data_IF_472091768089
#
_entry.id   IF_472091768089
#
_cell.length_a   1.000
_cell.length_b   1.000
_cell.length_c   1.000
_cell.angle_alpha   90.00
_cell.angle_beta   90.00
_cell.angle_gamma   90.00
#
_symmetry.space_group_name_H-M   'P 1'
#
loop_
_entity.id
_entity.type
_entity.pdbx_description
1 polymer ?
#
# COMPACT_ATOMS: atom_id res chain seq x y z
N UNK A 1 23.82 -13.04 36.04
CA UNK A 1 23.24 -14.22 36.29
C UNK A 1 21.62 -14.21 36.12
N UNK A 2 20.56 -14.38 35.17
CA UNK A 2 19.36 -14.73 35.71
C UNK A 2 18.79 -14.68 34.67
N UNK A 3 18.71 -16.10 33.30
CA UNK A 3 17.90 -15.93 32.19
C UNK A 3 16.33 -16.10 32.48
N UNK A 4 15.57 -15.12 31.30
CA UNK A 4 14.15 -15.07 31.86
C UNK A 4 14.22 -15.97 30.23
N UNK A 5 14.27 -16.96 29.87
CA UNK A 5 13.37 -17.69 28.91
C UNK A 5 11.45 -17.49 28.76
N UNK A 6 11.56 -16.43 27.86
CA UNK A 6 9.60 -16.61 26.86
C UNK A 6 9.56 -17.38 26.10
N UNK A 7 8.73 -18.35 26.55
CA UNK A 7 8.40 -19.60 25.95
C UNK A 7 6.85 -19.03 24.98
N UNK A 8 6.94 -19.27 23.80
CA UNK A 8 5.55 -18.74 23.28
C UNK A 8 4.81 -20.12 23.27
N UNK A 9 3.56 -19.97 23.84
CA UNK A 9 2.44 -21.27 23.57
C UNK A 9 1.89 -20.85 22.09
N UNK A 10 2.12 -21.87 21.53
CA UNK A 10 0.93 -21.95 20.17
C UNK A 10 0.15 -22.83 21.11
N UNK A 11 -1.25 -22.08 21.18
CA UNK A 11 -2.60 -22.55 20.96
C UNK A 11 -3.09 -22.95 20.13
N UNK A 12 -3.53 -24.77 19.93
CA UNK A 12 -4.06 -25.21 18.73
C UNK A 12 -5.41 -24.80 19.38
N UNK A 13 -6.08 -24.48 18.51
CA UNK A 13 -8.07 -24.80 18.49
C UNK A 13 -8.36 -25.69 17.87
N UNK A 14 -8.49 -27.03 18.41
CA UNK A 14 -9.61 -28.20 17.15
C UNK A 14 -10.92 -27.73 17.33
N UNK A 15 -11.45 -27.53 16.16
CA UNK A 15 -13.05 -27.22 16.00
C UNK A 15 -13.28 -28.61 15.44
N UNK A 16 -13.88 -29.42 17.04
CA UNK A 16 -15.05 -30.96 16.43
C UNK A 16 -16.20 -30.01 15.59
N UNK A 17 -16.57 -30.10 14.53
CA UNK A 17 -17.98 -30.66 13.92
C UNK A 17 -19.01 -31.80 14.73
N UNK A 18 -19.79 -30.82 14.87
CA UNK A 18 -21.23 -31.97 15.17
C UNK A 18 -21.81 -31.83 13.87
N UNK A 19 -22.82 -32.30 13.14
CA UNK A 19 -23.93 -32.32 12.05
C UNK A 19 -24.15 -33.12 12.66
N UNK A 20 -26.17 -32.17 12.67
CA UNK A 20 -27.01 -33.07 12.92
C UNK A 20 -28.18 -32.19 12.09
N UNK A 21 -28.76 -32.79 11.70
CA UNK A 21 -29.47 -32.90 10.07
C UNK A 21 -30.92 -32.50 10.50
N UNK A 22 -31.60 -31.25 9.60
CA UNK A 22 -33.10 -31.86 8.96
C UNK A 22 -33.99 -30.49 9.14
N UNK A 23 -34.78 -30.06 8.17
CA UNK A 23 -35.45 -30.08 7.92
C UNK A 23 -36.43 -28.81 7.64
N UNK A 24 -36.72 -27.92 6.51
CA UNK A 24 -37.64 -27.17 6.22
C UNK A 24 -38.27 -26.00 6.29
N UNK A 25 -37.82 -24.97 5.36
CA UNK A 25 -38.58 -24.37 5.13
C UNK A 25 -39.32 -22.46 5.78
N UNK A 26 -38.64 -21.62 5.42
CA UNK A 26 -39.31 -20.45 5.09
C UNK A 26 -38.68 -19.31 4.62
N UNK A 27 -38.30 -18.63 3.59
CA UNK A 27 -37.74 -17.30 3.23
C UNK A 27 -38.52 -16.10 4.76
N UNK A 28 -37.60 -15.39 5.19
CA UNK A 28 -37.87 -14.23 5.84
C UNK A 28 -36.47 -13.63 6.22
N UNK A 29 -35.79 -12.78 5.73
CA UNK A 29 -34.57 -11.90 6.33
C UNK A 29 -35.02 -11.05 7.37
N UNK A 30 -34.32 -12.08 8.25
CA UNK A 30 -34.45 -11.51 9.82
C UNK A 30 -32.49 -11.27 9.78
N UNK A 31 -32.71 -9.68 9.97
CA UNK A 31 -31.53 -9.08 10.51
C UNK A 31 -31.46 -9.54 11.74
N UNK A 32 -30.73 -10.89 12.10
CA UNK A 32 -30.38 -11.21 13.07
C UNK A 32 -29.48 -10.29 14.19
N UNK A 33 -30.63 -9.62 15.62
CA UNK A 33 -29.93 -8.61 16.18
C UNK A 33 -28.90 -9.81 17.24
N UNK A 34 -27.79 -9.17 17.37
CA UNK A 34 -27.07 -9.71 18.50
C UNK A 34 -27.52 -9.81 19.51
N UNK A 35 -26.72 -10.96 20.85
CA UNK A 35 -27.38 -10.45 22.10
C UNK A 35 -27.20 -9.54 22.97
N UNK A 36 -26.78 -8.44 22.26
CA UNK A 36 -26.82 -6.67 22.92
C UNK A 36 -28.04 -6.25 22.34
N UNK A 37 -28.92 -6.62 20.71
CA UNK A 37 -30.36 -5.95 20.46
C UNK A 37 -29.60 -5.26 19.20
N UNK A 38 -28.26 -5.10 19.07
CA UNK A 38 -27.29 -4.00 18.17
C UNK A 38 -27.26 -5.07 16.67
N UNK A 39 -27.35 -4.21 15.51
CA UNK A 39 -26.93 -4.75 14.13
C UNK A 39 -25.49 -4.95 13.94
N UNK A 40 -25.43 -6.40 13.57
CA UNK A 40 -23.74 -6.69 13.48
C UNK A 40 -23.46 -6.49 11.94
N UNK A 41 -22.24 -4.83 11.92
CA UNK A 41 -21.35 -5.27 10.50
C UNK A 41 -20.06 -6.10 10.45
N UNK A 42 -20.37 -6.94 9.48
CA UNK A 42 -19.16 -7.45 9.16
C UNK A 42 -17.77 -6.97 8.57
N UNK A 43 -16.75 -6.80 9.36
CA UNK A 43 -16.15 -6.09 8.58
C UNK A 43 -14.71 -6.91 8.25
N UNK A 44 -14.14 -7.23 7.06
CA UNK A 44 -13.10 -7.58 6.30
C UNK A 44 -11.45 -7.09 6.30
N UNK A 45 -10.74 -7.04 6.86
CA UNK A 45 -8.94 -6.42 6.39
C UNK A 45 -8.29 -7.49 6.63
N UNK A 46 -6.84 -7.09 6.23
CA UNK A 46 -5.66 -7.61 5.94
C UNK A 46 -4.83 -7.43 7.18
N UNK A 47 -4.86 -6.24 7.78
CA UNK A 47 -4.45 -5.36 9.10
C UNK A 47 -5.55 -4.82 9.92
N UNK A 48 -5.06 -4.70 11.13
CA UNK A 48 -5.90 -4.22 12.16
C UNK A 48 -5.98 -2.48 11.57
N UNK A 49 -5.69 -1.76 10.74
CA UNK A 49 -5.72 -0.41 10.56
C UNK A 49 -7.35 -0.24 10.17
N UNK A 50 -8.07 -0.37 8.96
CA UNK A 50 -9.32 -0.24 8.98
C UNK A 50 -10.29 -0.28 10.02
N UNK A 51 -9.94 -1.77 10.50
CA UNK A 51 -10.43 -2.15 11.90
C UNK A 51 -10.89 -1.04 13.01
N UNK A 52 -9.49 -0.64 13.43
CA UNK A 52 -9.21 0.45 14.06
C UNK A 52 -9.24 2.07 14.20
N UNK A 53 -9.83 2.45 12.75
CA UNK A 53 -10.42 3.27 12.28
C UNK A 53 -11.79 3.20 12.44
N UNK A 54 -12.81 2.15 12.06
CA UNK A 54 -13.81 2.28 12.47
C UNK A 54 -14.23 1.60 14.05
N UNK A 55 -13.60 1.57 14.74
CA UNK A 55 -13.51 1.57 16.21
C UNK A 55 -13.15 3.01 16.75
N UNK A 56 -12.70 4.23 16.04
CA UNK A 56 -12.57 5.23 16.14
C UNK A 56 -13.90 6.14 16.16
N UNK A 57 -14.16 5.71 14.52
CA UNK A 57 -15.69 6.09 14.26
C UNK A 57 -16.91 5.84 15.33
N UNK A 58 -17.00 4.75 16.10
CA UNK A 58 -17.73 4.04 16.88
C UNK A 58 -17.93 4.98 18.07
N UNK A 59 -16.10 5.84 18.55
CA UNK A 59 -15.80 6.05 19.99
C UNK A 59 -16.78 7.32 19.49
N UNK A 60 -16.39 8.11 18.60
CA UNK A 60 -16.93 9.66 18.16
C UNK A 60 -18.03 9.41 17.80
N UNK A 61 -18.84 8.66 17.68
CA UNK A 61 -20.73 8.71 17.47
C UNK A 61 -21.07 7.54 17.98
N UNK A 62 -21.25 7.95 19.41
CA UNK A 62 -22.30 7.16 20.60
C UNK A 62 -23.46 6.87 20.14
N UNK A 63 -24.21 7.52 18.98
CA UNK A 63 -25.81 7.01 19.07
C UNK A 63 -25.69 5.74 17.43
N UNK A 64 -24.89 6.22 16.82
CA UNK A 64 -24.30 4.58 16.19
C UNK A 64 -23.69 3.99 16.25
N UNK A 65 -23.20 3.65 17.54
CA UNK A 65 -22.16 2.57 18.29
C UNK A 65 -23.80 2.01 19.37
N UNK A 66 -24.42 3.05 19.68
CA UNK A 66 -25.59 2.22 20.21
C UNK A 66 -26.46 0.92 19.54
N UNK A 67 -26.49 1.63 17.99
CA UNK A 67 -27.53 0.65 16.81
C UNK A 67 -26.76 -0.54 16.24
N UNK A 68 -25.44 -0.24 16.28
CA UNK A 68 -24.34 -1.25 15.12
C UNK A 68 -23.32 -1.66 16.67
N UNK A 69 -22.76 -2.65 16.14
CA UNK A 69 -21.56 -3.21 16.54
C UNK A 69 -20.69 -4.14 15.21
N UNK A 70 -19.68 -3.90 15.42
CA UNK A 70 -18.47 -4.77 14.22
C UNK A 70 -18.29 -5.99 14.40
N UNK A 71 -17.87 -7.21 13.64
CA UNK A 71 -17.48 -8.02 13.83
C UNK A 71 -16.08 -8.52 12.57
N UNK A 72 -15.19 -7.87 12.98
CA UNK A 72 -13.93 -8.25 12.51
C UNK A 72 -13.30 -9.56 12.31
N UNK A 73 -13.11 -9.23 11.24
CA UNK A 73 -12.18 -10.65 10.50
C UNK A 73 -10.88 -10.26 9.66
N UNK A 74 -9.97 -10.36 10.21
CA UNK A 74 -8.43 -9.75 9.75
C UNK A 74 -7.97 -11.32 9.55
N UNK A 75 -6.84 -11.62 8.32
CA UNK A 75 -6.63 -12.67 7.71
C UNK A 75 -5.49 -11.53 6.77
N UNK A 76 -3.60 -11.79 7.42
CA UNK A 76 -3.21 -11.17 6.33
C UNK A 76 -2.58 -11.65 4.76
N UNK A 77 -2.00 -10.63 4.35
CA UNK A 77 -1.90 -11.05 2.82
C UNK A 77 -0.40 -11.77 2.75
N UNK A 78 0.46 -11.94 3.74
CA UNK A 78 1.66 -12.44 3.04
C UNK A 78 1.13 -13.97 2.55
N UNK A 79 0.66 -14.73 3.20
CA UNK A 79 1.17 -15.77 2.38
C UNK A 79 -0.26 -16.60 1.61
N UNK A 80 -0.83 -15.23 1.04
CA UNK A 80 -1.77 -15.18 -0.11
C UNK A 80 -3.62 -15.69 0.30
N UNK A 81 -3.28 -15.65 1.86
CA UNK A 81 -4.62 -16.68 1.97
C UNK A 81 -5.34 -15.57 2.13
N UNK A 82 -5.39 -14.30 2.44
CA UNK A 82 -7.02 -13.04 1.99
C UNK A 82 -7.66 -13.23 1.37
N UNK A 83 -6.93 -13.08 -0.13
CA UNK A 83 -7.83 -12.88 -1.19
C UNK A 83 -8.62 -14.56 -1.19
N UNK A 84 -8.43 -15.82 -1.52
CA UNK A 84 -8.95 -16.64 -1.80
C UNK A 84 -10.56 -16.86 -0.59
N UNK A 85 -10.01 -15.75 0.54
CA UNK A 85 -10.94 -16.35 2.12
C UNK A 85 -11.84 -15.70 1.60
N UNK A 86 -11.52 -13.99 1.30
CA UNK A 86 -12.72 -13.28 0.91
C UNK A 86 -13.62 -13.24 -0.27
N UNK A 87 -12.96 -13.82 -2.02
CA UNK A 87 -13.73 -14.14 -2.98
C UNK A 87 -14.76 -15.51 -2.48
N UNK A 88 -14.40 -16.34 -1.27
CA UNK A 88 -15.28 -17.65 -0.89
C UNK A 88 -16.58 -16.65 -0.35
N UNK A 89 -16.15 -16.27 0.76
CA UNK A 89 -16.83 -15.26 1.63
C UNK A 89 -17.92 -14.24 1.02
N UNK A 90 -17.54 -13.66 -0.47
CA UNK A 90 -18.62 -12.88 -1.52
C UNK A 90 -19.19 -13.64 -1.96
N UNK A 91 -18.74 -14.94 -2.22
CA UNK A 91 -19.25 -15.74 -3.19
C UNK A 91 -20.56 -16.66 -2.64
N UNK A 92 -20.69 -17.36 -1.24
CA UNK A 92 -21.18 -17.53 -0.34
C UNK A 92 -22.31 -17.08 0.25
N UNK A 93 -22.23 -14.93 0.24
CA UNK A 93 -23.31 -14.38 0.93
C UNK A 93 -23.54 -14.78 2.02
N UNK A 94 -25.34 -14.24 2.09
CA UNK A 94 -25.62 -14.12 3.57
C UNK A 94 -25.20 -13.94 4.67
N UNK A 95 -25.86 -13.80 6.11
CA UNK A 95 -25.10 -12.97 7.15
C UNK A 95 -24.27 -13.25 7.83
N UNK A 96 -23.21 -14.20 7.22
CA UNK A 96 -21.54 -14.01 7.33
C UNK A 96 -20.89 -13.30 6.53
N UNK A 97 -21.36 -12.84 5.11
CA UNK A 97 -20.76 -12.44 4.27
C UNK A 97 -20.40 -10.65 4.85
N UNK A 98 -18.86 -10.53 4.41
CA UNK A 98 -18.90 -9.15 4.47
C UNK A 98 -19.82 -7.78 4.39
N UNK A 99 -19.74 -6.84 4.80
CA UNK A 99 -20.66 -6.05 5.37
C UNK A 99 -19.41 -4.90 4.53
N UNK A 100 -18.13 -4.66 4.95
CA UNK A 100 -17.33 -3.58 4.37
C UNK A 100 -15.42 -4.41 4.01
N UNK A 101 -15.01 -4.49 3.08
CA UNK A 101 -14.11 -5.22 2.63
C UNK A 101 -13.10 -4.32 2.29
N UNK A 102 -11.84 -4.65 2.79
CA UNK A 102 -10.34 -3.83 2.03
C UNK A 102 -9.79 -4.43 1.03
N UNK A 103 -9.26 -4.02 0.34
CA UNK A 103 -8.43 -4.61 -0.96
C UNK A 103 -7.14 -3.51 -0.89
N UNK A 104 -5.72 -3.99 -0.92
CA UNK A 104 -4.63 -3.63 -1.21
C UNK A 104 -4.68 -3.41 -3.20
N UNK A 105 -3.94 -2.23 -3.17
CA UNK A 105 -3.46 -1.84 -4.54
C UNK A 105 -2.98 -3.02 -5.13
N UNK A 106 -1.81 -4.05 -4.65
CA UNK A 106 -1.76 -5.42 -5.42
C UNK A 106 -3.11 -5.80 -6.26
N UNK A 107 -4.37 -5.68 -5.44
CA UNK A 107 -4.83 -7.17 -5.57
C UNK A 107 -6.43 -6.04 -5.81
N UNK A 108 -6.58 -4.94 -5.74
CA UNK A 108 -7.84 -4.09 -5.85
C UNK A 108 -8.45 -4.17 -7.37
N UNK A 109 -8.02 -4.08 -7.87
CA UNK A 109 -8.58 -4.12 -9.53
C UNK A 109 -9.57 -5.50 -9.79
N UNK A 110 -9.18 -6.80 -9.03
CA UNK A 110 -9.92 -7.72 -8.60
C UNK A 110 -11.39 -6.88 -8.66
N UNK A 111 -11.44 -7.03 -7.46
CA UNK A 111 -12.58 -6.41 -6.84
C UNK A 111 -13.30 -5.21 -7.27
N UNK A 112 -12.76 -4.40 -8.03
CA UNK A 112 -13.29 -3.20 -8.41
C UNK A 112 -13.37 -3.20 -10.25
N UNK A 113 -12.76 -4.27 -10.79
CA UNK A 113 -13.05 -3.81 -12.07
C UNK A 113 -12.72 -5.16 -12.94
N UNK A 114 -12.19 -6.56 -11.99
CA UNK A 114 -12.27 -7.61 -12.64
C UNK A 114 -13.43 -8.47 -12.06
N UNK A 115 -13.03 -9.79 -11.98
CA UNK A 115 -13.96 -11.07 -11.61
C UNK A 115 -14.85 -10.64 -10.33
N UNK A 116 -14.31 -10.27 -9.78
CA UNK A 116 -15.16 -10.29 -8.08
C UNK A 116 -15.75 -8.49 -8.17
N UNK A 117 -15.63 -7.86 -9.05
CA UNK A 117 -16.60 -6.39 -8.67
C UNK A 117 -17.73 -6.62 -8.56
N UNK A 118 -17.83 -7.79 -9.53
CA UNK A 118 -20.12 -7.79 -9.24
C UNK A 118 -20.38 -8.25 -7.91
N UNK A 119 -19.49 -7.87 -7.09
CA UNK A 119 -19.78 -7.69 -5.39
C UNK A 119 -20.23 -7.05 -5.05
N UNK A 120 -19.47 -5.48 -5.44
CA UNK A 120 -18.88 -4.12 -5.18
C UNK A 120 -20.46 -3.73 -4.90
N UNK A 121 -20.78 -3.09 -3.80
CA UNK A 121 -21.70 -1.96 -4.35
C UNK A 121 -21.14 -0.56 -4.87
N UNK A 122 -22.09 0.28 -5.50
CA UNK A 122 -21.59 1.57 -5.92
C UNK A 122 -21.62 2.47 -4.64
N UNK A 123 -20.47 3.20 -4.48
CA UNK A 123 -21.16 4.23 -3.13
C UNK A 123 -22.13 5.34 -3.47
N UNK A 124 -22.42 5.28 -4.11
CA UNK A 124 -23.78 6.05 -4.52
C UNK A 124 -24.97 5.36 -3.93
N UNK A 125 -24.99 3.85 -4.44
CA UNK A 125 -26.02 3.31 -3.82
C UNK A 125 -25.96 3.19 -2.39
N UNK A 126 -24.74 3.35 -1.62
CA UNK A 126 -24.78 3.94 -0.29
C UNK A 126 -25.31 5.00 0.52
N UNK A 127 -25.76 5.96 -0.13
CA UNK A 127 -26.15 7.39 -0.14
C UNK A 127 -25.10 8.44 0.04
N UNK A 128 -23.90 8.25 -0.58
CA UNK A 128 -22.95 8.86 -0.58
C UNK A 128 -22.62 10.11 -2.17
N UNK A 129 -22.78 11.18 -1.79
CA UNK A 129 -22.74 12.14 -3.00
C UNK A 129 -21.38 12.30 -3.45
N UNK A 130 -20.76 11.28 -4.48
CA UNK A 130 -19.32 10.65 -5.14
C UNK A 130 -18.98 11.72 -5.64
N UNK A 131 -19.33 12.34 -6.46
CA UNK A 131 -19.13 13.65 -7.44
C UNK A 131 -18.54 14.70 -6.80
N UNK A 132 -19.62 15.21 -5.86
CA UNK A 132 -19.53 16.60 -5.11
C UNK A 132 -18.58 16.45 -3.91
N UNK A 133 -18.08 15.23 -2.89
CA UNK A 133 -17.65 14.93 -1.96
C UNK A 133 -16.30 14.73 -2.35
N UNK A 134 -15.76 14.00 -3.79
CA UNK A 134 -14.58 13.26 -4.30
C UNK A 134 -13.44 15.14 -4.86
N UNK A 135 -14.89 15.76 -5.48
CA UNK A 135 -14.27 17.38 -5.66
C UNK A 135 -13.99 17.59 -4.40
N UNK A 136 -14.88 17.87 -3.79
CA UNK A 136 -14.28 18.75 -2.18
C UNK A 136 -13.39 19.08 -1.62
N UNK A 137 -13.19 17.20 -1.63
CA UNK A 137 -11.93 16.59 -0.63
C UNK A 137 -10.73 16.27 -2.06
N UNK A 138 -10.69 16.87 -3.20
CA UNK A 138 -9.61 16.61 -3.86
C UNK A 138 -8.61 15.14 -3.95
N UNK A 139 -9.33 14.33 -4.32
CA UNK A 139 -8.91 13.02 -3.82
C UNK A 139 -8.25 12.48 -5.08
N UNK A 140 -7.03 12.19 -4.76
CA UNK A 140 -6.21 11.77 -5.75
C UNK A 140 -6.37 10.97 -7.18
N UNK A 141 -6.74 11.48 -8.55
CA UNK A 141 -7.13 10.72 -9.55
C UNK A 141 -7.26 9.50 -9.71
N UNK A 142 -5.88 9.04 -9.54
CA UNK A 142 -5.24 7.58 -9.61
C UNK A 142 -6.40 6.66 -8.65
N UNK A 143 -6.19 7.11 -7.38
CA UNK A 143 -7.33 6.24 -6.74
C UNK A 143 -8.73 6.19 -7.17
N UNK A 144 -9.08 7.26 -7.76
CA UNK A 144 -10.70 7.21 -8.37
C UNK A 144 -10.40 6.28 -9.38
N UNK A 145 -9.45 6.20 -10.19
CA UNK A 145 -9.48 5.44 -11.25
C UNK A 145 -9.25 3.98 -10.91
N UNK A 146 -8.44 3.61 -10.30
CA UNK A 146 -8.55 2.58 -9.60
C UNK A 146 -9.86 1.76 -9.10
N UNK A 147 -10.68 2.50 -8.01
CA UNK A 147 -11.65 2.90 -7.42
C UNK A 147 -12.72 2.55 -8.37
N UNK A 148 -12.93 3.15 -9.64
CA UNK A 148 -14.39 3.12 -10.47
C UNK A 148 -14.60 1.71 -11.37
N UNK A 149 -15.15 1.24 -11.39
CA UNK A 149 -15.60 0.06 -12.26
C UNK A 149 -15.82 0.20 -13.75
N UNK A 150 -16.12 -0.54 -14.43
CA UNK A 150 -16.13 -0.96 -16.18
C UNK A 150 -17.40 0.25 -16.39
N UNK A 151 -18.44 -0.23 -15.43
CA UNK A 151 -19.91 1.06 -15.29
C UNK A 151 -19.30 2.56 -15.49
N UNK A 152 -18.60 2.61 -14.85
CA UNK A 152 -18.26 4.13 -14.43
C UNK A 152 -18.46 4.60 -13.34
N UNK A 153 -19.13 3.76 -12.64
CA UNK A 153 -19.38 3.95 -10.88
C UNK A 153 -18.36 3.66 -9.58
N UNK A 154 -17.97 4.57 -9.12
CA UNK A 154 -17.18 4.58 -7.77
C UNK A 154 -17.52 3.53 -6.84
N UNK A 155 -16.47 2.15 -6.43
CA UNK A 155 -17.14 1.55 -5.92
C UNK A 155 -15.69 1.12 -4.73
N UNK A 156 -15.05 1.86 -4.79
CA UNK A 156 -14.21 2.25 -3.40
C UNK A 156 -13.44 2.78 -3.83
N UNK A 157 -12.80 3.43 -2.76
CA UNK A 157 -11.33 4.29 -2.39
C UNK A 157 -10.83 4.40 -1.51
N UNK A 158 -9.45 4.77 -1.65
CA UNK A 158 -8.76 4.88 -0.85
C UNK A 158 -8.58 6.07 0.38
N UNK A 159 -7.95 5.83 1.71
CA UNK A 159 -7.81 6.78 2.66
C UNK A 159 -6.54 7.79 2.55
N UNK A 160 -6.01 6.89 2.01
CA UNK A 160 -3.56 7.40 1.83
C UNK A 160 -4.24 7.86 0.13
N UNK A 161 -2.65 8.78 0.54
CA UNK A 161 -1.99 8.61 -1.08
C UNK A 161 -0.59 8.51 -0.94
N UNK A 162 -0.96 7.63 -1.66
CA UNK A 162 0.24 6.74 -1.66
C UNK A 162 1.69 7.48 -3.50
N UNK A 163 1.59 8.57 -3.19
CA UNK A 163 2.45 9.13 -4.08
C UNK A 163 4.13 9.04 -3.09
N UNK A 164 5.11 8.41 -4.34
CA UNK A 164 6.14 7.88 -4.09
C UNK A 164 7.15 9.13 -3.55
N UNK A 165 8.07 9.36 -3.18
CA UNK A 165 9.18 10.31 -2.95
C UNK A 165 11.16 9.30 -2.79
N UNK A 166 11.63 9.61 -2.80
CA UNK A 166 13.23 9.52 -2.52
C UNK A 166 13.29 10.00 -1.19
N UNK A 167 13.46 8.78 0.16
CA UNK A 167 13.67 8.93 1.43
C UNK A 167 15.01 8.76 1.46
N UNK A 168 15.63 9.98 2.05
CA UNK A 168 17.47 9.55 2.18
C UNK A 168 17.91 10.22 3.46
N UNK A 169 18.90 9.75 3.66
CA UNK A 169 20.06 10.05 4.97
C UNK A 169 20.46 11.42 4.57
N UNK A 170 20.25 12.73 5.57
CA UNK A 170 20.43 13.96 5.60
C UNK A 170 22.62 13.60 5.86
N UNK A 171 22.91 12.85 6.56
CA UNK A 171 24.31 12.95 6.94
C UNK A 171 25.37 12.74 5.61
N UNK A 172 24.63 11.31 5.49
CA UNK A 172 25.39 10.74 4.10
C UNK A 172 25.29 11.91 2.94
N UNK A 173 23.83 12.31 2.85
CA UNK A 173 24.29 13.78 1.71
C UNK A 173 24.82 14.55 1.72
N UNK A 174 25.23 14.81 3.07
CA UNK A 174 25.95 16.20 3.58
C UNK A 174 27.57 16.04 3.51
N UNK A 175 27.80 14.49 3.64
CA UNK A 175 29.20 14.05 3.40
C UNK A 175 29.37 13.94 2.06
N UNK A 176 28.52 13.47 1.15
CA UNK A 176 28.90 13.18 -0.43
C UNK A 176 28.91 14.24 -1.43
N UNK A 177 27.43 14.84 -1.09
CA UNK A 177 26.67 15.91 -1.29
C UNK A 177 27.56 17.46 -1.12
N UNK A 178 28.03 17.23 -0.31
CA UNK A 178 27.89 18.64 0.90
C UNK A 178 26.68 19.83 1.16
N UNK A 179 25.56 19.05 0.85
CA UNK A 179 24.24 19.19 1.07
C UNK A 179 23.58 18.27 1.46
N UNK A 180 22.32 18.71 2.58
CA UNK A 180 20.88 17.62 2.62
C UNK A 180 19.59 18.55 2.47
N UNK A 181 19.52 19.71 1.55
CA UNK A 181 18.77 20.59 1.08
C UNK A 181 18.01 19.46 0.09
N UNK A 182 16.51 18.75 0.70
CA UNK A 182 15.59 18.07 -0.22
C UNK A 182 15.74 19.10 -1.84
N UNK A 183 15.37 19.89 -2.07
CA UNK A 183 15.52 21.17 -2.94
C UNK A 183 16.88 20.47 -4.18
N UNK A 184 17.90 20.43 -3.70
CA UNK A 184 19.58 19.64 -3.77
C UNK A 184 19.73 18.94 -4.20
N UNK A 185 19.27 17.64 -3.55
CA UNK A 185 19.12 16.79 -3.29
C UNK A 185 18.42 15.96 -4.47
N UNK A 186 17.11 16.49 -4.48
CA UNK A 186 16.25 16.16 -5.82
C UNK A 186 16.78 16.31 -7.18
N UNK A 187 18.18 17.29 -7.55
CA UNK A 187 18.59 17.57 -8.98
C UNK A 187 19.90 17.04 -8.61
N UNK A 188 19.93 15.93 -7.58
CA UNK A 188 21.47 15.52 -7.47
C UNK A 188 20.97 14.34 -8.19
N UNK A 189 19.43 13.33 -7.65
CA UNK A 189 18.95 12.01 -7.76
C UNK A 189 18.12 12.02 -8.98
N UNK A 190 17.82 13.26 -9.96
CA UNK A 190 16.99 13.06 -10.75
C UNK A 190 16.85 14.60 -11.85
N UNK A 191 16.09 14.31 -12.60
CA UNK A 191 14.92 13.68 -12.88
C UNK A 191 15.69 12.84 -14.05
N UNK A 192 15.40 11.38 -13.77
CA UNK A 192 15.79 10.14 -14.49
C UNK A 192 17.25 9.39 -13.84
N UNK A 193 17.19 7.94 -14.19
CA UNK A 193 18.04 7.25 -14.33
C UNK A 193 19.73 7.38 -13.99
N UNK A 194 20.00 8.49 -15.10
CA UNK A 194 21.27 8.40 -15.30
C UNK A 194 21.85 9.22 -14.09
N UNK A 195 21.21 10.58 -13.72
CA UNK A 195 21.50 11.26 -12.68
C UNK A 195 21.33 10.40 -11.50
N UNK A 196 20.47 9.33 -11.25
CA UNK A 196 20.45 8.38 -10.05
C UNK A 196 21.81 7.42 -9.74
N UNK A 197 22.34 7.12 -10.77
CA UNK A 197 23.62 6.23 -11.10
C UNK A 197 24.66 7.66 -11.00
N UNK A 198 24.97 8.72 -11.72
CA UNK A 198 26.28 9.42 -11.18
C UNK A 198 25.79 9.92 -9.88
N UNK A 199 24.74 9.56 -9.23
CA UNK A 199 24.75 10.15 -7.59
C UNK A 199 25.19 8.72 -6.93
N UNK A 200 24.98 7.45 -7.35
CA UNK A 200 25.62 6.03 -6.74
C UNK A 200 26.99 6.07 -7.43
N UNK A 201 27.71 6.68 -8.30
CA UNK A 201 29.01 6.22 -8.20
C UNK A 201 29.31 7.67 -7.02
N UNK A 202 29.50 8.32 -6.67
CA UNK A 202 29.73 9.47 -5.49
C UNK A 202 29.08 8.69 -4.27
N UNK A 203 28.44 8.23 -4.58
CA UNK A 203 28.03 7.72 -3.36
C UNK A 203 28.91 6.61 -3.11
N UNK A 204 29.05 4.80 -3.88
CA UNK A 204 29.75 4.04 -4.23
C UNK A 204 31.51 4.73 -3.55
N UNK A 205 32.06 5.92 -4.20
CA UNK A 205 33.21 6.37 -4.02
C UNK A 205 33.80 6.17 -2.35
N UNK A 206 32.78 6.90 -1.55
CA UNK A 206 32.73 6.91 -0.12
C UNK A 206 32.43 5.71 0.63
N UNK A 207 31.79 4.48 -0.03
CA UNK A 207 31.60 3.01 0.89
C UNK A 207 30.03 3.45 0.56
N UNK A 208 29.20 4.22 0.81
CA UNK A 208 27.48 3.87 0.49
C UNK A 208 27.44 3.23 -0.51
N UNK A 209 26.28 2.31 0.15
CA UNK A 209 25.08 2.22 -0.92
C UNK A 209 24.10 3.11 -1.33
N UNK A 210 23.43 3.13 -2.71
CA UNK A 210 21.97 4.38 -3.23
C UNK A 210 20.91 4.37 -2.84
N UNK A 211 20.79 3.13 -2.70
CA UNK A 211 19.48 1.93 -2.10
C UNK A 211 19.90 0.48 -1.46
N UNK A 212 18.96 -0.27 -0.45
CA UNK A 212 19.20 -1.05 0.01
C UNK A 212 19.45 -2.37 -0.95
N UNK A 213 18.10 -2.18 -2.29
CA UNK A 213 18.06 -3.45 -3.11
C UNK A 213 17.59 -3.18 -3.94
N UNK A 214 17.55 -3.99 -4.78
CA UNK A 214 16.66 -3.77 -6.51
C UNK A 214 14.95 -3.60 -6.41
N UNK A 215 14.85 -3.96 -5.20
CA UNK A 215 13.32 -4.00 -4.98
C UNK A 215 12.81 -2.44 -4.33
N UNK A 216 13.76 -1.49 -3.68
CA UNK A 216 13.76 0.03 -3.95
C UNK A 216 13.17 0.61 -4.88
N UNK A 217 13.84 0.22 -6.07
CA UNK A 217 13.89 1.05 -7.49
C UNK A 217 12.91 0.00 -8.50
N UNK A 218 13.03 -0.90 -7.81
CA UNK A 218 11.30 -1.57 -8.56
C UNK A 218 9.97 -1.07 -8.30
N UNK A 219 9.69 -0.85 -6.97
CA UNK A 219 8.44 0.40 -6.67
C UNK A 219 8.30 1.34 -7.55
N UNK A 220 9.23 2.30 -8.30
CA UNK A 220 9.15 3.72 -9.07
C UNK A 220 9.27 2.57 -10.73
N UNK A 221 9.57 1.76 -10.62
CA UNK A 221 9.29 1.10 -12.21
C UNK A 221 8.02 0.62 -12.61
N UNK A 222 7.67 -0.22 -11.41
CA UNK A 222 6.02 -1.12 -11.54
C UNK A 222 5.12 0.09 -12.08
N UNK A 223 4.84 1.32 -11.31
CA UNK A 223 3.93 1.39 -11.23
C UNK A 223 4.32 2.74 -12.03
N UNK A 224 4.95 3.47 -12.96
CA UNK A 224 5.68 4.48 -13.82
C UNK A 224 5.68 4.44 -15.08
N UNK A 225 5.18 2.87 -15.86
CA UNK A 225 5.03 2.18 -16.83
C UNK A 225 3.55 3.32 -18.03
N UNK A 226 4.17 3.72 -18.95
CA UNK A 226 3.34 4.15 -19.78
C UNK A 226 2.20 3.30 -20.20
N UNK A 227 2.94 1.85 -20.50
CA UNK A 227 1.41 0.62 -20.80
C UNK A 227 0.83 -0.70 -19.12
N UNK A 228 0.33 -1.08 -19.41
CA UNK A 228 -0.27 -1.94 -18.46
C UNK A 228 0.73 -2.97 -18.78
N UNK A 229 0.59 -4.29 -18.19
CA UNK A 229 1.61 -5.69 -18.39
C UNK A 229 0.23 -6.14 -19.57
N UNK A 230 -1.05 -6.03 -19.37
CA UNK A 230 -1.77 -6.36 -20.19
C UNK A 230 -3.11 -5.43 -21.02
N UNK A 231 -2.50 -5.67 -22.01
CA UNK A 231 -2.98 -4.37 -23.38
C UNK A 231 -4.13 -5.41 -23.93
N UNK A 232 -5.63 -5.02 -23.95
CA UNK A 232 -5.90 -5.69 -25.31
C UNK A 232 -6.02 -7.31 -24.86
N UNK A 233 -5.90 -8.27 -23.62
CA UNK A 233 -5.59 -9.44 -23.44
C UNK A 233 -4.19 -9.66 -24.00
N UNK A 234 -2.99 -9.18 -24.23
CA UNK A 234 -2.20 -9.07 -24.80
C UNK A 234 -0.96 -9.06 -23.60
N UNK A 235 -0.23 -9.86 -23.52
CA UNK A 235 1.46 -9.44 -22.04
C UNK A 235 2.13 -8.33 -23.25
N UNK A 236 2.63 -7.27 -22.55
CA UNK A 236 3.23 -6.44 -22.97
C UNK A 236 4.19 -6.14 -22.33
N UNK A 237 5.08 -5.77 -22.52
CA UNK A 237 6.89 -5.90 -21.58
C UNK A 237 6.46 -4.07 -22.17
N UNK A 238 6.35 -3.38 -21.18
CA UNK A 238 6.79 -1.75 -21.37
C UNK A 238 8.35 -1.53 -20.86
N UNK A 239 8.98 -0.72 -21.68
CA UNK A 239 9.95 -0.44 -21.95
C UNK A 239 10.92 -0.32 -20.96
N UNK A 240 9.93 0.59 -20.08
CA UNK A 240 10.51 0.86 -18.35
C UNK A 240 10.88 -0.09 -17.27
N UNK A 241 10.02 -1.20 -17.68
CA UNK A 241 10.09 -2.64 -17.22
C UNK A 241 11.05 -3.58 -17.65
N UNK A 242 10.89 -3.72 -18.82
CA UNK A 242 12.18 -4.32 -19.68
C UNK A 242 13.58 -3.68 -19.32
N UNK A 243 13.53 -2.33 -19.23
CA UNK A 243 14.72 -1.38 -18.50
C UNK A 243 15.57 -1.60 -17.01
N UNK A 244 14.41 -2.00 -16.35
CA UNK A 244 14.71 -2.74 -14.88
C UNK A 244 15.71 -3.85 -14.97
N UNK A 245 15.70 -4.65 -15.64
CA UNK A 245 16.92 -5.61 -16.10
C UNK A 245 18.24 -5.01 -15.60
N UNK A 246 18.40 -3.83 -16.78
CA UNK A 246 19.96 -2.82 -17.11
C UNK A 246 19.95 -2.49 -15.82
N UNK A 247 19.08 -2.07 -15.38
CA UNK A 247 18.87 -1.15 -13.52
C UNK A 247 19.64 -1.85 -12.72
N UNK A 248 19.05 -3.25 -12.59
CA UNK A 248 19.63 -4.11 -11.43
C UNK A 248 20.46 -4.39 -11.80
N UNK A 249 21.06 -4.68 -13.11
CA UNK A 249 22.54 -5.34 -13.26
C UNK A 249 23.60 -4.29 -12.91
N UNK A 250 23.18 -3.21 -13.03
CA UNK A 250 23.96 -1.89 -13.09
C UNK A 250 24.54 -1.47 -11.72
N UNK A 251 23.28 -1.91 -10.86
CA UNK A 251 23.58 -1.95 -9.27
C UNK A 251 24.11 -2.87 -8.90
N UNK A 252 24.28 -4.09 -9.29
CA UNK A 252 24.92 -5.09 -8.63
C UNK A 252 26.62 -4.84 -9.39
N UNK A 253 26.51 -4.90 -10.40
CA UNK A 253 27.97 -4.86 -10.77
C UNK A 253 29.06 -3.89 -10.66
N UNK A 254 28.60 -2.68 -10.23
CA UNK A 254 28.99 -1.70 -9.41
C UNK A 254 29.15 -1.65 -8.09
N UNK A 255 28.25 -2.34 -7.44
CA UNK A 255 27.76 -3.19 -5.78
C UNK A 255 27.30 -1.28 -5.47
N UNK A 256 26.24 -1.08 -5.74
CA UNK A 256 25.56 0.28 -5.20
C UNK A 256 24.72 0.35 -4.52
N UNK A 257 24.61 -1.33 -3.97
CA UNK A 257 23.52 -1.30 -2.84
C UNK A 257 24.16 -2.76 -2.06
N UNK A 258 23.14 -3.36 -1.70
CA UNK A 258 23.60 -4.10 -0.04
C UNK A 258 22.98 -5.72 -0.96
N UNK A 259 22.27 -5.45 -1.70
CA UNK A 259 21.68 -6.55 -2.41
C UNK A 259 20.66 -7.14 -1.65
N UNK A 260 19.48 -6.89 -0.77
CA UNK A 260 18.68 -7.26 0.07
C UNK A 260 17.21 -7.13 -0.96
N UNK A 261 16.61 -8.22 -0.26
CA UNK A 261 15.52 -8.39 -0.33
C UNK A 261 14.16 -7.31 0.53
N UNK A 262 13.43 -6.75 -0.06
CA UNK A 262 12.40 -5.65 0.52
C UNK A 262 11.33 -6.85 1.53
N UNK A 263 11.22 -6.21 2.47
CA UNK A 263 10.57 -7.00 3.91
C UNK A 263 11.12 -8.19 4.65
N UNK A 264 12.78 -7.97 4.67
CA UNK A 264 13.37 -9.07 5.14
C UNK A 264 14.56 -8.34 5.77
N UNK A 265 14.70 -9.48 7.32
CA UNK A 265 15.75 -8.79 8.28
C UNK A 265 16.89 -7.58 7.77
N UNK A 266 17.77 -7.78 6.48
CA UNK A 266 18.76 -7.21 6.07
C UNK A 266 18.25 -6.01 5.71
N UNK A 267 17.17 -5.69 4.73
CA UNK A 267 16.26 -4.44 4.32
C UNK A 267 16.24 -3.36 5.40
N UNK A 268 15.62 -4.03 6.60
CA UNK A 268 15.23 -3.42 8.08
C UNK A 268 16.75 -2.98 8.57
N UNK A 269 18.41 -4.04 8.88
CA UNK A 269 19.11 -3.53 9.08
C UNK A 269 19.87 -2.16 8.52
N UNK A 270 19.49 -2.28 6.76
CA UNK A 270 19.35 -1.10 6.03
C UNK A 270 19.41 0.23 6.66
N UNK A 271 17.82 0.16 6.94
CA UNK A 271 17.24 1.72 7.73
C UNK A 271 17.68 1.78 8.97
N UNK A 272 18.03 0.85 9.71
CA UNK A 272 19.31 0.84 11.10
C UNK A 272 20.66 1.22 10.96
N UNK A 273 20.54 1.29 9.23
CA UNK A 273 22.50 1.60 9.16
C UNK A 273 23.48 0.56 10.02
N UNK A 274 23.03 -0.90 9.62
CA UNK A 274 23.56 -2.02 10.17
C UNK A 274 24.16 -2.92 9.28
N UNK A 275 23.79 -2.33 7.73
CA UNK A 275 24.08 -3.52 6.82
C UNK A 275 25.32 -3.14 6.23
N UNK A 276 25.57 -3.97 5.40
CA UNK A 276 27.17 -4.01 4.93
C UNK A 276 28.10 -2.67 4.52
N UNK A 277 26.95 -1.92 4.36
CA UNK A 277 27.23 -0.66 3.67
C UNK A 277 26.46 -0.04 4.32
N UNK A 278 26.12 1.85 4.79
CA UNK A 278 24.98 2.50 5.14
C UNK A 278 24.70 2.94 3.68
N UNK A 279 23.07 2.90 3.74
CA UNK A 279 22.08 3.03 2.58
C UNK A 279 21.63 4.47 2.52
N UNK A 280 21.82 4.96 1.71
CA UNK A 280 21.44 6.64 1.22
C UNK A 280 20.13 6.84 0.95
N UNK A 281 19.42 6.08 0.69
CA UNK A 281 18.11 6.21 0.36
C UNK A 281 17.04 4.67 0.09
N UNK A 282 15.73 4.84 0.04
CA UNK A 282 14.29 4.13 -0.27
C UNK A 282 13.37 5.01 -1.07
N UNK A 283 13.25 4.32 -1.66
CA UNK A 283 11.71 4.73 -2.31
C UNK A 283 10.46 4.06 -1.60
N UNK A 284 9.65 5.23 -1.51
CA UNK A 284 8.33 5.08 -0.95
C UNK A 284 7.38 5.92 -0.36
N UNK A 285 6.09 5.54 -0.40
CA UNK A 285 5.46 6.60 -0.30
C UNK A 285 5.43 7.43 1.56
N UNK A 286 4.76 8.28 2.01
CA UNK A 286 4.81 9.03 3.37
C UNK A 286 4.36 7.39 4.71
N UNK A 287 3.52 6.60 4.27
CA UNK A 287 3.57 5.13 4.77
C UNK A 287 4.58 4.65 5.19
N UNK A 288 5.32 4.37 4.25
CA UNK A 288 6.89 3.99 3.97
C UNK A 288 7.93 4.25 5.43
N UNK A 289 7.44 5.72 5.58
CA UNK A 289 8.61 6.52 6.81
C UNK A 289 7.98 5.81 8.18
N UNK A 290 6.68 6.01 8.70
CA UNK A 290 5.90 5.69 9.95
C UNK A 290 5.57 4.11 9.84
N UNK A 291 5.48 3.42 8.92
CA UNK A 291 5.33 2.29 8.91
C UNK A 291 6.14 1.41 9.04
N UNK A 292 7.59 1.56 8.68
CA UNK A 292 8.34 0.95 8.01
C UNK A 292 9.91 1.45 8.26
N UNK A 293 10.62 2.60 8.25
CA UNK A 293 11.41 3.12 8.37
C UNK A 293 11.73 3.69 10.04
N UNK A 294 11.07 4.16 10.51
CA UNK A 294 10.88 4.74 11.69
C UNK A 294 11.20 3.67 12.93
N UNK A 295 9.91 2.57 12.75
CA UNK A 295 10.14 1.89 13.92
C UNK A 295 11.40 0.51 13.21
N UNK A 296 11.85 0.65 12.59
CA UNK A 296 13.31 -0.07 12.21
C UNK A 296 14.38 0.89 12.30
N UNK A 297 14.48 2.18 13.02
CA UNK A 297 15.49 3.30 12.56
C UNK A 297 16.82 2.45 13.43
N UNK A 298 15.90 2.19 14.44
CA UNK A 298 16.83 1.59 15.90
C UNK A 298 17.14 2.34 17.16
N UNK A 299 15.96 3.82 16.84
CA UNK A 299 15.88 4.92 17.90
C UNK A 299 14.31 5.56 17.70
N UNK A 300 13.88 5.97 18.78
CA UNK A 300 12.43 6.82 18.67
C UNK A 300 12.60 8.11 19.09
N UNK A 301 13.88 8.79 19.03
CA UNK A 301 14.10 10.12 19.14
C UNK A 301 15.45 10.74 18.54
N UNK A 302 15.53 11.63 18.17
CA UNK A 302 16.33 12.64 17.73
C UNK A 302 17.51 12.32 17.81
N UNK A 303 18.57 11.68 17.14
CA UNK A 303 20.32 10.91 17.40
C UNK A 303 20.18 10.05 18.41
N UNK A 304 19.38 9.23 18.28
CA UNK A 304 19.14 7.15 18.11
C UNK A 304 19.00 7.10 16.94
N UNK A 305 19.81 5.84 16.86
CA UNK A 305 19.84 5.16 15.60
C UNK A 305 20.36 6.41 14.55
N UNK A 306 19.42 5.81 13.35
CA UNK A 306 19.31 6.77 12.35
C UNK A 306 17.90 7.74 12.49
N UNK A 307 17.13 7.92 13.40
CA UNK A 307 16.13 9.03 13.43
C UNK A 307 16.25 10.49 13.49
N UNK A 308 15.52 11.09 13.17
CA UNK A 308 16.08 12.41 12.68
C UNK A 308 17.04 12.91 11.77
N UNK A 309 17.71 11.43 11.01
CA UNK A 309 19.05 12.10 10.27
C UNK A 309 18.25 11.30 8.42
N UNK A 310 16.83 11.83 8.51
CA UNK A 310 16.14 11.44 7.41
C UNK A 310 15.40 12.58 6.62
N UNK A 311 15.37 13.08 5.17
CA UNK A 311 14.63 13.71 4.61
C UNK A 311 14.01 13.12 3.27
N UNK A 312 12.81 13.90 3.10
CA UNK A 312 12.21 13.21 1.76
C UNK A 312 12.66 14.34 0.36
N UNK A 313 12.71 14.01 -0.97
CA UNK A 313 12.50 14.59 -2.33
C UNK A 313 11.99 14.15 -3.39
N UNK A 314 11.57 14.88 -4.09
CA UNK A 314 10.67 14.07 -5.41
C UNK A 314 12.06 12.89 -6.05
N UNK A 315 11.86 11.59 -6.69
CA UNK A 315 12.21 10.68 -7.19
C UNK A 315 12.72 10.75 -8.47
N UNK A 316 13.37 10.35 -8.99
CA UNK A 316 13.84 9.91 -10.48
C UNK A 316 12.99 10.28 -11.19
N UNK A 317 11.90 9.54 -11.07
CA UNK A 317 10.47 9.35 -11.58
C UNK A 317 9.78 8.76 -10.94
N UNK A 318 8.15 9.67 -10.96
CA UNK A 318 6.64 9.79 -10.39
C UNK A 318 6.58 8.06 -10.38
N UNK A 319 5.95 7.96 -9.10
CA UNK A 319 5.33 6.49 -8.89
C UNK A 319 4.24 6.62 -7.79
N UNK A 320 3.63 5.35 -7.72
CA UNK A 320 3.09 5.05 -6.17
C UNK A 320 3.30 4.10 -5.73
N UNK A 321 2.88 3.56 -4.55
CA UNK A 321 2.95 2.54 -3.89
C UNK A 321 2.11 1.84 -2.85
N UNK A 322 1.47 0.61 -3.28
CA UNK A 322 0.34 0.22 -1.95
C UNK A 322 -0.77 1.18 -2.20
N UNK A 323 -1.68 1.55 -0.82
CA UNK A 323 -2.74 1.50 -0.15
C UNK A 323 -3.54 0.63 -0.21
N UNK A 324 -4.69 0.93 0.63
CA UNK A 324 -6.16 -0.13 0.93
C UNK A 324 -7.22 0.61 0.37
N UNK A 325 -8.20 0.52 -0.39
CA UNK A 325 -9.18 0.77 -0.75
C UNK A 325 -10.24 0.10 -0.08
N UNK A 326 -11.46 0.85 0.60
CA UNK A 326 -12.46 0.33 1.38
C UNK A 326 -13.59 -0.35 0.08
N UNK A 327 -14.43 -1.12 0.36
CA UNK A 327 -14.87 -1.84 -0.96
C UNK A 327 -16.21 -2.11 0.28
N UNK A 328 -17.73 -2.27 -0.34
CA UNK A 328 -18.99 -2.35 0.47
C UNK A 328 -19.68 -3.79 -0.11
N UNK A 329 -20.20 -4.40 0.09
CA UNK A 329 -20.98 -5.04 -0.28
C UNK A 329 -22.31 -5.15 -0.59
N UNK A 330 -21.99 -5.66 -2.36
CA UNK A 330 -23.44 -4.47 -2.74
C UNK A 330 -24.99 -5.39 -2.20
N UNK A 331 -25.33 -6.14 -1.76
CA UNK A 331 -26.08 -7.52 -1.28
C UNK A 331 -26.07 -7.50 0.12
N UNK A 332 -25.31 -6.19 0.98
CA UNK A 332 -25.45 -5.83 2.31
C UNK A 332 -26.47 -5.03 2.58
N UNK A 333 -27.74 -5.48 3.48
CA UNK A 333 -28.76 -5.03 4.00
C UNK A 333 -28.74 -3.33 5.04
N UNK A 334 -27.19 -3.24 4.92
CA UNK A 334 -26.86 -2.22 5.88
C UNK A 334 -26.30 -0.95 5.36
N UNK A 335 -26.60 -0.68 3.81
CA UNK A 335 -26.06 0.32 2.75
C UNK A 335 -25.81 1.38 3.82
N UNK A 336 -26.87 1.96 4.65
CA UNK A 336 -26.73 3.71 5.10
C UNK A 336 -25.47 3.55 6.14
N UNK A 337 -25.52 2.85 6.83
CA UNK A 337 -24.56 2.48 7.99
C UNK A 337 -23.29 2.50 7.45
N UNK A 338 -23.25 1.52 6.49
CA UNK A 338 -21.86 1.39 5.61
C UNK A 338 -21.31 2.54 5.14
N UNK A 339 -22.38 3.34 4.47
CA UNK A 339 -22.23 4.87 3.54
C UNK A 339 -21.44 5.08 4.70
N UNK A 340 -21.61 5.41 5.43
CA UNK A 340 -21.63 6.55 7.02
C UNK A 340 -20.43 6.72 7.06
N UNK A 341 -19.60 5.47 7.74
CA UNK A 341 -18.44 4.36 7.93
C UNK A 341 -17.27 4.98 6.48
N UNK A 342 -17.88 4.76 5.23
CA UNK A 342 -17.28 4.93 4.34
C UNK A 342 -16.82 6.37 3.90
N UNK A 343 -17.85 6.65 4.15
CA UNK A 343 -17.34 8.73 3.04
C UNK A 343 -16.59 9.14 4.91
N UNK A 344 -16.99 8.92 5.81
CA UNK A 344 -15.83 9.60 7.10
C UNK A 344 -14.51 9.20 6.74
N UNK A 345 -14.42 7.86 6.43
CA UNK A 345 -12.58 7.38 6.52
C UNK A 345 -12.23 7.84 4.83
N UNK A 346 -12.62 8.03 4.02
CA UNK A 346 -12.92 8.71 2.28
C UNK A 346 -12.61 9.49 2.23
N UNK A 347 -14.02 10.49 2.03
CA UNK A 347 -13.98 11.43 1.92
C UNK A 347 -14.36 12.72 2.24
N UNK A 348 -14.89 12.55 3.82
CA UNK A 348 -14.82 13.42 5.05
C UNK A 348 -13.69 14.47 4.70
N UNK A 349 -13.48 15.06 4.00
CA UNK A 349 -12.52 16.21 4.42
C UNK A 349 -12.52 17.56 5.56
N UNK A 350 -13.16 17.53 5.85
CA UNK A 350 -13.96 18.72 7.41
C UNK A 350 -12.70 18.07 8.33
N UNK A 351 -12.44 18.61 9.51
CA UNK A 351 -11.76 18.38 10.67
C UNK A 351 -12.36 17.21 11.56
N UNK A 352 -13.81 17.31 11.13
CA UNK A 352 -14.35 15.74 11.92
C UNK A 352 -14.37 14.29 11.06
N UNK A 353 -13.49 14.71 10.20
CA UNK A 353 -13.06 13.65 8.93
C UNK A 353 -11.98 12.41 10.11
N UNK A 354 -11.86 11.06 9.48
CA UNK A 354 -10.40 10.41 9.58
C UNK A 354 -9.12 11.26 9.22
N UNK A 355 -10.02 11.75 7.81
CA UNK A 355 -8.24 12.15 7.11
C UNK A 355 -7.57 13.69 7.66
N UNK A 356 -8.39 14.37 8.39
CA UNK A 356 -7.88 15.66 8.64
C UNK A 356 -7.11 15.00 10.40
N UNK A 357 -8.00 14.01 11.05
CA UNK A 357 -7.45 13.49 12.02
C UNK A 357 -5.82 12.70 11.99
N UNK A 358 -5.89 11.83 10.51
CA UNK A 358 -4.55 11.15 10.32
C UNK A 358 -3.97 12.25 9.93
N UNK A 359 -3.52 13.47 9.12
CA UNK A 359 -2.83 13.95 8.75
C UNK A 359 -2.19 14.74 9.66
N UNK A 360 -3.03 15.26 10.88
CA UNK A 360 -2.00 16.31 11.87
C UNK A 360 -2.32 15.34 13.52
N UNK A 361 -2.07 13.87 12.90
CA UNK A 361 -1.73 13.22 14.36
C UNK A 361 -2.16 13.24 15.71
N UNK A 362 -3.79 13.63 15.43
CA UNK A 362 -4.97 13.38 16.12
C UNK A 362 -5.74 12.57 16.54
N UNK A 363 -5.51 11.35 15.32
CA UNK A 363 -6.44 10.41 15.40
C UNK A 363 -6.20 9.21 16.37
N UNK A 364 -4.53 8.97 16.77
CA UNK A 364 -4.09 7.89 17.81
C UNK A 364 -3.15 9.05 18.96
N UNK A 365 -2.99 8.48 20.40
CA UNK A 365 -2.05 8.90 20.87
C UNK A 365 -0.50 9.02 20.45
N UNK A 366 -0.42 8.04 19.68
CA UNK A 366 1.25 8.47 19.08
C UNK A 366 1.17 9.76 18.59
N UNK A 367 0.44 10.33 17.86
CA UNK A 367 0.68 11.47 17.26
C UNK A 367 1.32 11.45 15.76
N UNK A 368 0.90 10.49 15.34
CA UNK A 368 1.44 9.74 14.18
C UNK A 368 1.12 10.28 12.80
N UNK A 369 1.66 11.17 11.87
CA UNK A 369 0.84 11.56 10.76
C UNK A 369 1.29 10.73 9.72
N UNK A 370 0.44 10.73 8.53
CA UNK A 370 0.51 9.93 7.25
C UNK A 370 -0.08 10.97 6.38
N UNK A 371 0.31 10.89 5.34
CA UNK A 371 -0.46 11.70 3.81
C UNK A 371 -1.84 10.89 3.48
N UNK A 372 -2.87 11.49 3.26
CA UNK A 372 -3.93 11.07 2.78
C UNK A 372 -4.58 11.17 1.83
N UNK A 373 -5.61 11.01 0.80
CA UNK A 373 -6.15 10.51 -0.25
C UNK A 373 -6.76 12.20 -0.51
N UNK A 374 -7.48 12.71 0.60
CA UNK A 374 -7.66 14.24 0.30
C UNK A 374 -7.03 15.17 0.30
N UNK A 375 -6.16 15.75 -0.91
CA UNK A 375 -5.38 17.11 -1.32
C UNK A 375 -5.56 18.03 -0.39
N UNK A 376 -6.94 18.38 -0.63
CA UNK A 376 -7.61 19.41 0.72
C UNK A 376 -7.19 19.61 2.07
N UNK A 377 -7.19 18.02 2.29
CA UNK A 377 -6.86 17.85 3.85
C UNK A 377 -5.50 18.07 4.05
N UNK A 378 -4.38 17.76 3.22
CA UNK A 378 -2.85 17.82 3.01
C UNK A 378 -2.80 19.31 3.16
N UNK A 379 -3.54 19.82 2.17
CA UNK A 379 -2.59 21.65 2.25
C UNK A 379 -3.42 22.05 3.42
N UNK A 380 -4.29 22.12 3.84
CA UNK A 380 -4.95 22.48 5.39
C UNK A 380 -3.81 22.04 6.77
N UNK A 381 -3.20 21.01 6.31
CA UNK A 381 -2.46 20.26 7.72
C UNK A 381 -1.07 20.55 7.49
N UNK A 382 -0.74 20.28 8.49
CA UNK A 382 1.12 20.67 8.82
C UNK A 382 1.64 18.92 8.89
N UNK A 383 2.17 18.57 7.94
CA UNK A 383 3.17 17.39 7.54
C UNK A 383 4.22 17.27 8.54
N UNK A 384 4.80 18.46 9.43
CA UNK A 384 6.22 18.19 10.11
C UNK A 384 6.39 17.24 10.98
N UNK A 385 7.76 16.34 10.35
CA UNK A 385 7.91 15.06 11.84
C UNK A 385 9.04 15.16 12.56
N UNK A 386 9.42 14.79 13.43
CA UNK A 386 10.73 15.02 13.82
C UNK A 386 11.74 14.15 13.15
N UNK A 387 11.40 13.21 13.07
CA UNK A 387 12.07 12.12 11.86
C UNK A 387 12.50 12.45 10.55
N UNK A 388 11.85 13.21 10.26
CA UNK A 388 12.50 13.92 8.60
C UNK A 388 12.99 14.96 9.29
N UNK A 389 13.45 15.63 10.41
CA UNK A 389 14.19 16.89 11.01
C UNK A 389 13.33 18.24 11.19
N UNK A 390 12.14 18.12 11.16
CA UNK A 390 11.24 19.02 10.97
C UNK A 390 10.62 19.05 9.85
N UNK A 391 11.05 18.22 8.29
CA UNK A 391 10.73 18.73 7.27
C UNK A 391 9.12 18.73 7.04
N UNK A 392 8.44 19.19 6.43
CA UNK A 392 7.28 18.77 6.14
C UNK A 392 6.93 18.52 4.97
N UNK A 393 6.44 16.81 5.37
CA UNK A 393 6.53 16.40 3.88
C UNK A 393 5.44 15.99 2.82
N UNK A 394 4.51 16.80 3.41
CA UNK A 394 3.30 17.19 2.28
C UNK A 394 3.89 17.89 1.32
N UNK A 395 4.75 19.18 1.23
CA UNK A 395 5.42 19.88 0.29
C UNK A 395 5.82 18.76 -1.01
N UNK A 396 6.23 17.54 -0.49
CA UNK A 396 7.01 15.97 -1.62
C UNK A 396 5.63 15.24 -2.00
N UNK A 397 4.66 14.86 -1.06
CA UNK A 397 3.70 13.99 -0.84
C UNK A 397 2.41 14.63 -1.75
N UNK A 398 2.05 16.04 -1.53
CA UNK A 398 1.04 16.41 -2.38
C UNK A 398 1.33 16.26 -4.09
N UNK A 399 2.43 17.03 -4.34
CA UNK A 399 2.55 16.76 -5.64
C UNK A 399 3.17 15.42 -6.37
N UNK A 400 3.80 14.90 -5.73
CA UNK A 400 4.33 13.21 -5.81
C UNK A 400 2.51 12.42 -6.84
N UNK A 401 1.55 13.01 -5.70
CA UNK A 401 0.33 12.25 -5.83
C UNK A 401 -0.35 12.71 -7.70
N UNK A 402 0.21 13.68 -8.12
CA UNK A 402 -0.08 13.98 -9.72
C UNK A 402 1.09 13.01 -10.81
N UNK A 403 1.67 11.89 -10.82
CA UNK A 403 2.29 11.12 -11.02
C UNK A 403 2.05 10.44 -11.13
N UNK A 404 0.95 9.63 -10.35
CA UNK A 404 0.34 8.57 -10.09
C UNK A 404 -0.14 8.46 -11.09
N UNK A 405 -0.28 6.83 -11.39
CA UNK A 405 -1.13 6.48 -12.50
C UNK A 405 -2.17 4.97 -12.49
N UNK A 406 -3.35 5.28 -12.16
CA UNK A 406 -4.00 3.73 -11.99
C UNK A 406 -4.76 3.17 -13.12
N UNK A 407 -4.41 4.02 -14.34
CA UNK A 407 -5.39 3.49 -15.76
C UNK A 407 -4.52 2.08 -16.15
N UNK A 408 -3.41 2.04 -16.01
CA UNK A 408 -2.50 1.05 -16.48
C UNK A 408 -2.47 -0.03 -16.04
N UNK A 409 -3.37 -0.42 -14.68
CA UNK A 409 -3.10 -1.91 -13.81
C UNK A 409 -4.26 -2.31 -14.43
N UNK A 410 -4.25 -3.90 -13.84
CA UNK A 410 -5.26 -5.21 -13.81
C UNK A 410 -5.01 -5.86 -12.89
N UNK A 411 -6.35 -7.00 -12.79
CA UNK A 411 -5.90 -7.87 -11.72
C UNK A 411 -5.29 -8.83 -11.88
N UNK A 412 -4.10 -8.86 -13.08
CA UNK A 412 -3.04 -10.01 -13.43
C UNK A 412 -1.40 -9.64 -12.67
N UNK A 413 -1.73 -8.03 -12.44
CA UNK A 413 -0.06 -7.14 -11.90
C UNK A 413 0.47 -7.97 -10.90
N UNK A 414 0.00 -8.03 -9.65
CA UNK A 414 0.27 -8.66 -8.65
C UNK A 414 1.25 -9.85 -9.00
N UNK A 415 0.83 -10.89 -9.99
CA UNK A 415 1.27 -11.91 -10.24
C UNK A 415 2.30 -12.12 -11.27
N UNK A 416 2.14 -11.11 -12.20
CA UNK A 416 3.00 -10.89 -13.46
C UNK A 416 4.01 -10.06 -12.88
N UNK A 417 4.37 -9.44 -11.83
CA UNK A 417 5.48 -8.77 -11.15
C UNK A 417 6.13 -9.68 -10.43
N UNK A 418 5.95 -10.43 -9.65
CA UNK A 418 6.31 -11.63 -9.02
C UNK A 418 7.31 -12.55 -10.06
N UNK A 419 6.24 -12.71 -11.08
CA UNK A 419 7.32 -13.86 -11.87
C UNK A 419 7.79 -12.33 -13.01
N UNK A 420 8.35 -11.46 -13.09
CA UNK A 420 8.98 -10.93 -13.70
C UNK A 420 10.38 -10.63 -12.58
N UNK A 421 9.73 -10.50 -11.23
CA UNK A 421 10.95 -10.18 -10.59
C UNK A 421 11.77 -11.40 -9.79
N UNK A 422 11.20 -12.31 -9.87
CA UNK A 422 11.90 -14.00 -9.97
C UNK A 422 12.78 -13.91 -11.32
N UNK A 423 12.73 -13.37 -12.19
CA UNK A 423 13.18 -13.83 -13.38
C UNK A 423 14.31 -12.61 -13.28
N UNK A 424 14.61 -11.16 -13.38
CA UNK A 424 14.85 -10.53 -13.17
C UNK A 424 16.72 -11.32 -12.09
N UNK A 425 16.26 -11.41 -10.91
CA UNK A 425 17.15 -12.04 -10.13
C UNK A 425 17.89 -13.35 -10.47
N UNK A 426 17.48 -13.98 -11.40
CA UNK A 426 17.98 -15.09 -11.99
C UNK A 426 18.51 -14.45 -13.07
N UNK A 427 18.34 -13.25 -13.53
CA UNK A 427 19.93 -12.85 -14.69
C UNK A 427 20.61 -11.94 -13.60
N UNK A 428 20.30 -11.53 -12.72
CA UNK A 428 21.07 -10.51 -11.85
C UNK A 428 22.24 -11.45 -11.46
N UNK A 429 21.82 -12.76 -10.44
CA UNK A 429 22.66 -13.49 -10.74
C UNK A 429 23.30 -14.53 -11.04
N UNK A 430 22.84 -14.15 -12.60
CA UNK A 430 24.23 -14.93 -13.85
C UNK A 430 23.53 -16.28 -13.70
N UNK A 431 21.88 -16.38 -13.23
CA UNK A 431 21.69 -18.21 -13.86
C UNK A 431 21.01 -18.03 -14.91
N UNK A 432 20.47 -16.85 -15.51
CA UNK A 432 20.04 -17.11 -16.67
C UNK A 432 21.14 -15.92 -17.64
N UNK A 433 20.99 -16.01 -19.01
CA UNK A 433 20.97 -14.57 -19.76
C UNK A 433 19.93 -13.40 -19.76
N UNK A 434 20.09 -12.38 -19.98
CA UNK A 434 18.61 -11.58 -20.39
C UNK A 434 17.82 -12.48 -21.20
N UNK A 435 18.27 -12.53 -22.18
CA UNK A 435 16.99 -13.27 -23.25
C UNK A 435 16.36 -14.44 -22.60
N UNK A 436 17.26 -15.28 -21.98
CA UNK A 436 16.62 -16.51 -20.91
C UNK A 436 15.80 -16.15 -20.05
N UNK A 437 15.73 -14.95 -19.14
CA UNK A 437 15.21 -14.81 -18.11
C UNK A 437 13.72 -13.64 -18.93
N UNK A 438 13.96 -12.94 -19.61
CA UNK A 438 12.81 -12.47 -20.68
C UNK A 438 11.55 -13.83 -21.16
N UNK A 439 12.31 -14.68 -21.80
CA UNK A 439 11.64 -15.78 -22.58
C UNK A 439 10.82 -16.93 -21.08
N UNK A 440 11.61 -16.79 -20.03
CA UNK A 440 10.78 -17.68 -19.41
C UNK A 440 9.72 -16.90 -18.52
N UNK A 441 10.04 -15.79 -18.23
CA UNK A 441 8.97 -14.91 -17.79
C UNK A 441 7.57 -14.40 -19.11
N UNK A 442 7.92 -15.27 -20.10
CA UNK A 442 7.02 -14.77 -21.11
C UNK A 442 6.40 -16.52 -20.66
N UNK A 443 6.71 -17.25 -20.69
CA UNK A 443 6.65 -18.86 -20.52
C UNK A 443 5.89 -18.75 -19.04
N UNK A 444 5.93 -18.53 -17.91
CA UNK A 444 5.31 -18.44 -16.73
C UNK A 444 3.99 -17.49 -17.02
N UNK A 445 4.01 -16.35 -17.62
CA UNK A 445 2.78 -15.79 -17.71
C UNK A 445 1.44 -16.32 -19.10
N UNK A 446 2.27 -17.25 -20.43
CA UNK A 446 1.46 -18.23 -20.62
C UNK A 446 0.91 -19.65 -20.57
N UNK A 447 1.49 -19.98 -19.26
CA UNK A 447 1.29 -21.24 -18.80
C UNK A 447 0.50 -20.84 -17.52
N UNK A 448 0.30 -20.10 -16.80
CA UNK A 448 -0.44 -19.58 -15.48
C UNK A 448 -1.74 -18.66 -15.96
N UNK A 449 -1.62 -17.98 -16.83
CA UNK A 449 -2.75 -16.66 -16.79
C UNK A 449 -3.28 -17.00 -18.81
N UNK A 450 -4.87 -16.38 -18.33
CA UNK A 450 -5.54 -16.61 -19.56
C UNK A 450 -5.15 -15.23 -20.78
N UNK A 451 -4.21 -15.54 -21.01
CA UNK A 451 -3.73 -14.54 -21.89
C UNK A 451 -2.92 -14.48 -23.03
N UNK A 452 -3.08 -13.72 -24.20
CA UNK A 452 -2.45 -14.01 -25.59
C UNK A 452 -0.33 -13.41 -24.99
N UNK A 453 0.10 -14.24 -24.80
CA UNK A 453 1.98 -13.88 -25.18
C UNK A 453 2.23 -14.34 -26.68
N UNK A 454 3.26 -13.46 -27.48
CA UNK A 454 3.91 -13.32 -28.04
C UNK A 454 5.63 -13.15 -27.91
#
# INVERSE_FOLDING_TARGET
MKKLLSTCAALSILLTFTACDNSSNSNSSSNKKSSSGKTTLNIWAFTDEVPGMIDKYMELHPDFAKKYECNTTIIATTDGAYQPALDQALAAGGKDAPDIYCAEAAFVLKYTQGDAAKYAASYSDLGIDVENEIKAADIAQYSVDIGTNPDGDVVGLGYQATGGAFIYRRSIAKDVFGTDDPAKIKEIVGPGWDKFFDAADKLADKGYGIVSGDGDIWHAVENSSDSGWIVDNKLVIDPLREEFLDLSMKLKENNYHNDTEDWKDAWFADMKGEGDKEIFGFFGPAWLINYTIAPNCGGEKVGEGTYGDWAVCEPPIGFFWGGTWLLANKDSDNKEAIGEIIDWITLNCTEDGLQYMWANGTYNESGTKDAVASGTVMEMSDGSLDFLGGQNMFDVFIPANQFANGKNLTQYDETINKYWRDQVRQYTSGQKSRKEAIDAFKQNVADNLDVTVK
#
